data_IF_342282749744
#
_entry.id   IF_342282749744
#
_cell.length_a   1.000
_cell.length_b   1.000
_cell.length_c   1.000
_cell.angle_alpha   90.00
_cell.angle_beta   90.00
_cell.angle_gamma   90.00
#
_symmetry.space_group_name_H-M   'P 1'
#
loop_
_entity.id
_entity.type
_entity.pdbx_description
1 polymer ?
#
# COMPACT_ATOMS: atom_id res chain seq x y z
N UNK A 1 -3.65 41.06 22.52
CA UNK A 1 -3.71 39.46 21.88
C UNK A 1 -2.29 39.42 21.29
N UNK A 2 -1.31 38.26 21.98
CA UNK A 2 -0.37 37.94 21.67
C UNK A 2 -0.40 36.76 21.10
N UNK A 3 -0.11 37.11 19.38
CA UNK A 3 0.33 35.65 18.27
C UNK A 3 1.27 34.79 18.66
N UNK A 4 0.85 33.57 19.64
CA UNK A 4 2.58 32.89 19.70
C UNK A 4 2.56 32.24 17.95
N UNK A 5 4.12 33.00 18.28
CA UNK A 5 4.94 32.28 16.94
C UNK A 5 4.72 30.63 16.52
N UNK A 6 4.52 30.20 15.58
CA UNK A 6 4.69 28.85 15.62
C UNK A 6 6.09 28.23 16.19
N UNK A 7 6.32 27.56 17.01
CA UNK A 7 7.57 26.85 17.60
C UNK A 7 8.44 25.93 16.47
N UNK A 8 9.93 25.88 16.25
CA UNK A 8 10.43 25.15 15.24
C UNK A 8 9.83 23.73 15.19
N UNK A 9 9.72 22.79 15.79
CA UNK A 9 9.09 21.91 15.76
C UNK A 9 8.10 21.54 14.55
N UNK A 10 7.16 22.16 15.05
CA UNK A 10 5.87 22.95 13.91
C UNK A 10 6.69 23.14 12.32
N UNK A 11 7.19 24.26 12.39
CA UNK A 11 7.98 24.36 10.92
C UNK A 11 8.94 23.13 10.05
N UNK A 12 9.55 23.02 11.39
CA UNK A 12 10.82 21.11 10.57
C UNK A 12 9.56 20.14 9.77
N UNK A 13 8.42 20.23 11.15
CA UNK A 13 7.36 18.97 10.22
C UNK A 13 6.77 19.56 9.40
N UNK A 14 6.14 21.03 9.07
CA UNK A 14 5.46 21.23 7.83
C UNK A 14 6.44 21.04 6.53
N UNK A 15 7.56 21.36 6.78
CA UNK A 15 8.44 21.23 5.86
C UNK A 15 8.58 20.04 5.29
N UNK A 16 8.56 18.82 6.31
CA UNK A 16 9.02 17.38 6.14
C UNK A 16 8.11 16.92 5.13
N UNK A 17 6.65 17.12 5.69
CA UNK A 17 5.05 17.00 4.73
C UNK A 17 5.22 17.60 3.53
N UNK A 18 5.61 18.90 3.28
CA UNK A 18 5.87 19.08 1.56
C UNK A 18 6.34 18.57 0.93
N UNK A 19 7.57 17.84 1.49
CA UNK A 19 8.76 17.10 0.52
C UNK A 19 8.33 15.89 0.30
N UNK A 20 6.98 15.05 1.28
CA UNK A 20 7.15 14.02 1.17
C UNK A 20 5.85 14.01 0.25
N UNK A 21 5.01 14.96 0.32
CA UNK A 21 4.00 15.61 -0.98
C UNK A 21 4.17 15.53 -2.13
N UNK A 22 5.57 16.40 -2.39
CA UNK A 22 6.66 15.99 -3.38
C UNK A 22 6.65 14.79 -4.18
N UNK A 23 7.50 13.95 -3.56
CA UNK A 23 7.76 12.58 -4.05
C UNK A 23 6.60 12.07 -4.01
N UNK A 24 4.68 12.30 -3.72
CA UNK A 24 3.93 11.61 -4.36
C UNK A 24 3.41 11.70 -5.42
N UNK A 25 4.25 12.96 -6.04
CA UNK A 25 3.87 13.32 -7.52
C UNK A 25 4.63 12.23 -8.80
N UNK A 26 5.38 11.80 -8.32
CA UNK A 26 6.41 10.38 -8.88
C UNK A 26 5.73 9.27 -8.93
N UNK A 27 5.25 8.94 -8.06
CA UNK A 27 4.47 7.72 -7.65
C UNK A 27 3.47 7.72 -8.83
N UNK A 28 2.37 6.21 -8.75
CA UNK A 28 1.34 5.86 -9.64
C UNK A 28 0.12 6.35 -8.76
N UNK A 29 0.04 6.07 -7.19
CA UNK A 29 -0.94 6.57 -6.90
C UNK A 29 -0.42 7.69 -5.97
N UNK A 30 -1.03 8.76 -6.42
CA UNK A 30 -0.58 9.92 -6.35
C UNK A 30 -1.46 10.67 -4.86
N UNK A 31 -2.25 10.34 -4.12
CA UNK A 31 -2.96 10.83 -3.30
C UNK A 31 -3.54 10.13 -1.86
N UNK A 32 -4.40 10.36 -1.14
CA UNK A 32 -4.80 9.39 -0.17
C UNK A 32 -6.29 8.61 -0.89
N UNK A 33 -7.05 9.55 -1.50
CA UNK A 33 -8.25 9.20 -1.96
C UNK A 33 -7.76 8.24 -2.78
N UNK A 34 -7.13 8.53 -3.61
CA UNK A 34 -6.80 7.57 -4.73
C UNK A 34 -6.08 6.09 -4.21
N UNK A 35 -5.54 6.21 -3.66
CA UNK A 35 -4.89 4.70 -2.59
C UNK A 35 -6.20 4.21 -1.92
N UNK A 36 -7.29 4.72 -1.24
CA UNK A 36 -8.71 4.46 -0.94
C UNK A 36 -9.12 3.50 -1.95
N UNK A 37 -9.32 4.02 -2.77
CA UNK A 37 -10.01 2.80 -3.96
C UNK A 37 -9.34 1.62 -4.10
N UNK A 38 -7.87 1.64 -4.31
CA UNK A 38 -7.39 0.30 -3.80
C UNK A 38 -7.00 -0.66 -3.07
N UNK A 39 -7.26 0.45 -1.45
CA UNK A 39 -6.99 -0.19 -0.34
C UNK A 39 -7.63 0.49 0.83
N UNK A 40 -8.25 0.72 1.29
CA UNK A 40 -9.36 1.39 2.28
C UNK A 40 -8.68 1.43 3.49
N UNK A 41 -8.34 2.89 3.19
CA UNK A 41 -7.39 3.87 4.47
C UNK A 41 -7.96 4.67 5.10
N UNK A 42 -9.46 4.65 4.97
CA UNK A 42 -10.92 5.36 5.46
C UNK A 42 -10.52 7.21 4.99
N UNK A 43 -9.65 7.48 3.64
CA UNK A 43 -9.59 8.62 2.91
C UNK A 43 -8.56 9.16 3.68
N UNK A 44 -7.64 8.34 4.85
CA UNK A 44 -6.57 9.43 5.83
C UNK A 44 -5.52 9.72 4.90
N UNK A 45 -5.58 11.20 4.98
CA UNK A 45 -4.37 11.77 4.22
C UNK A 45 -2.98 11.38 5.01
N UNK A 46 -3.01 11.32 6.29
CA UNK A 46 -2.15 11.21 7.11
C UNK A 46 -1.60 9.81 6.75
N UNK A 47 -2.14 8.65 7.28
CA UNK A 47 -2.16 7.30 6.81
C UNK A 47 -1.21 7.10 5.25
N UNK A 48 -1.93 7.91 4.26
CA UNK A 48 -1.42 7.86 2.87
C UNK A 48 0.53 8.53 3.17
N UNK A 49 0.36 9.23 3.90
CA UNK A 49 1.93 10.44 3.65
C UNK A 49 3.00 9.37 4.41
N UNK A 50 2.39 8.35 5.72
CA UNK A 50 3.26 7.83 6.07
C UNK A 50 4.02 6.47 5.22
N UNK A 51 2.70 6.28 4.10
CA UNK A 51 2.60 5.21 3.31
C UNK A 51 3.90 4.90 2.48
N UNK A 52 3.73 6.56 1.60
CA UNK A 52 4.46 7.03 0.72
C UNK A 52 5.86 6.42 0.57
N UNK A 53 7.06 6.40 1.50
CA UNK A 53 7.83 5.51 1.47
C UNK A 53 7.65 4.02 0.79
N UNK A 54 7.14 3.55 1.69
CA UNK A 54 6.90 1.82 1.06
C UNK A 54 6.13 1.65 -0.25
N UNK A 55 5.30 2.89 -0.63
CA UNK A 55 4.78 2.75 -1.70
C UNK A 55 5.41 2.96 -3.20
N UNK A 56 6.97 3.85 -2.68
CA UNK A 56 7.96 4.30 -3.50
C UNK A 56 8.78 3.11 -3.52
N UNK A 57 9.05 2.51 -2.88
CA UNK A 57 9.83 1.23 -2.62
C UNK A 57 9.22 -0.35 -3.58
N UNK A 58 8.08 -0.19 -2.97
CA UNK A 58 6.89 -1.42 -3.67
C UNK A 58 6.94 -0.94 -5.37
N UNK A 59 6.49 0.45 -5.80
CA UNK A 59 6.91 0.51 -7.17
C UNK A 59 7.97 0.53 -7.82
N UNK A 60 9.48 0.69 -7.39
CA UNK A 60 10.51 0.68 -7.55
C UNK A 60 10.90 -1.19 -7.92
N UNK A 61 10.46 -1.51 -7.22
CA UNK A 61 10.93 -3.21 -6.82
C UNK A 61 9.60 -4.20 -7.93
N UNK A 62 8.63 -3.97 -7.53
CA UNK A 62 7.56 -4.69 -7.70
C UNK A 62 7.03 -4.34 -9.18
N UNK A 63 6.27 -3.09 -9.59
CA UNK A 63 5.76 -2.77 -10.55
C UNK A 63 6.14 -2.46 -11.74
N UNK A 64 7.23 -1.76 -11.57
CA UNK A 64 8.19 -0.77 -12.67
C UNK A 64 9.05 -2.12 -13.38
N UNK A 65 9.58 -2.84 -12.57
CA UNK A 65 10.33 -4.12 -12.50
C UNK A 65 9.63 -5.15 -13.06
N UNK A 66 7.97 -5.52 -12.99
CA UNK A 66 7.45 -6.24 -13.22
C UNK A 66 6.87 -5.90 -15.03
N UNK A 67 6.74 -4.22 -14.83
CA UNK A 67 6.09 -3.62 -16.06
C UNK A 67 6.91 -3.51 -17.33
N UNK A 68 8.09 -3.38 -16.85
CA UNK A 68 9.29 -2.85 -17.82
C UNK A 68 9.69 -1.49 -17.98
N UNK A 69 10.80 -1.26 -18.41
CA UNK A 69 11.50 0.25 -18.18
C UNK A 69 10.45 0.84 -19.81
N UNK A 70 10.90 0.24 -20.93
CA UNK A 70 10.68 1.45 -22.24
C UNK A 70 9.11 1.44 -21.84
N UNK A 71 8.04 1.33 -21.15
CA UNK A 71 6.38 1.20 -21.24
C UNK A 71 6.54 2.06 -20.10
N UNK A 72 7.22 1.99 -19.33
CA UNK A 72 6.80 2.66 -17.74
C UNK A 72 6.56 3.92 -17.54
N UNK A 73 6.89 4.77 -18.43
CA UNK A 73 6.37 6.24 -18.54
C UNK A 73 5.23 6.45 -19.10
N UNK A 74 4.48 5.49 -20.01
CA UNK A 74 3.36 5.10 -20.74
C UNK A 74 2.25 5.17 -19.36
N UNK A 75 2.88 3.99 -18.80
CA UNK A 75 2.23 4.05 -17.59
C UNK A 75 1.62 5.11 -16.66
N UNK A 76 2.80 5.69 -16.02
CA UNK A 76 2.92 6.79 -15.21
C UNK A 76 2.17 7.67 -15.66
N UNK A 77 2.30 8.08 -16.73
CA UNK A 77 1.65 9.48 -17.28
C UNK A 77 0.14 9.37 -17.90
N UNK A 78 -0.89 8.17 -17.43
CA UNK A 78 -1.64 7.49 -18.20
C UNK A 78 -2.90 8.23 -17.62
N UNK A 79 -3.22 9.32 -18.31
CA UNK A 79 -4.53 11.12 -17.90
C UNK A 79 -5.70 10.33 -18.99
N UNK A 80 -6.04 8.83 -19.38
CA UNK A 80 -7.19 8.00 -19.91
C UNK A 80 -8.39 8.70 -18.65
N UNK A 81 -9.08 9.06 -19.30
CA UNK A 81 -10.59 9.76 -18.55
C UNK A 81 -11.31 8.37 -17.86
N UNK A 82 -11.08 7.37 -18.17
CA UNK A 82 -11.73 6.25 -17.64
C UNK A 82 -10.24 5.00 -17.32
N UNK A 83 -9.73 5.01 -15.88
CA UNK A 83 -9.09 4.21 -15.56
C UNK A 83 -8.45 2.90 -16.16
N UNK A 84 -7.93 2.53 -17.01
CA UNK A 84 -7.34 1.05 -17.65
C UNK A 84 -7.15 0.19 -16.61
N UNK A 85 -7.53 -1.21 -17.45
CA UNK A 85 -7.33 -2.25 -16.42
C UNK A 85 -6.06 -2.80 -15.80
N UNK A 86 -5.17 -2.41 -16.96
CA UNK A 86 -3.71 -2.32 -16.55
C UNK A 86 -3.24 -1.26 -15.02
N UNK A 87 -3.92 0.17 -15.46
CA UNK A 87 -3.55 0.68 -14.45
C UNK A 87 -4.28 0.32 -13.29
N UNK A 88 -4.98 -0.11 -13.43
CA UNK A 88 -6.01 -0.37 -12.02
C UNK A 88 -5.30 -1.64 -11.29
N UNK A 89 -4.89 -2.83 -12.29
CA UNK A 89 -4.07 -3.79 -11.53
C UNK A 89 -2.75 -3.45 -11.17
N UNK A 90 -2.02 -2.52 -12.08
CA UNK A 90 -0.49 -2.00 -11.04
C UNK A 90 -0.87 -1.31 -10.15
N UNK A 91 -2.01 -0.07 -9.96
CA UNK A 91 -2.49 0.16 -8.46
C UNK A 91 -2.62 -0.61 -7.38
N UNK A 92 -3.66 -1.89 -8.14
CA UNK A 92 -4.11 -2.32 -7.00
C UNK A 92 -2.41 -3.03 -6.11
N UNK A 93 -1.87 -3.80 -6.88
CA UNK A 93 -0.70 -4.33 -6.99
C UNK A 93 0.40 -3.81 -6.26
N UNK A 94 0.60 -2.08 -6.36
CA UNK A 94 0.92 -1.28 -5.66
C UNK A 94 0.50 -1.19 -3.94
N UNK A 95 -0.82 -1.06 -3.91
CA UNK A 95 -1.08 -0.63 -2.88
C UNK A 95 -0.90 -1.93 -1.82
N UNK A 96 -1.09 -3.60 -2.40
CA UNK A 96 -1.09 -4.27 -1.81
C UNK A 96 0.25 -4.72 -0.76
N UNK A 97 1.39 -4.30 -1.52
CA UNK A 97 3.17 -4.47 -1.44
C UNK A 97 2.64 -3.79 -0.62
N UNK A 98 2.92 -2.36 -1.02
CA UNK A 98 2.54 -1.12 0.28
C UNK A 98 2.73 -1.16 1.50
N UNK A 99 1.13 -2.02 1.65
CA UNK A 99 0.33 -1.74 2.77
C UNK A 99 1.17 -3.43 3.80
N UNK A 100 1.64 -4.79 2.92
CA UNK A 100 2.31 -5.83 3.48
C UNK A 100 3.44 -5.31 3.96
N UNK A 101 4.27 -4.38 3.35
CA UNK A 101 6.00 -3.78 3.78
C UNK A 101 5.59 -2.50 4.73
N UNK A 102 4.57 -1.89 4.92
CA UNK A 102 4.70 -0.99 5.96
C UNK A 102 4.12 -2.34 7.22
N UNK A 103 2.95 -2.89 7.19
CA UNK A 103 2.54 -3.83 8.33
C UNK A 103 3.84 -4.51 8.59
N UNK A 104 4.77 -5.14 8.38
CA UNK A 104 6.06 -5.99 8.87
C UNK A 104 6.70 -4.92 9.14
N UNK A 105 7.07 -3.78 8.76
CA UNK A 105 7.73 -3.01 8.97
C UNK A 105 7.99 -1.59 9.86
N UNK A 106 6.63 -1.41 9.80
CA UNK A 106 6.33 0.16 10.99
C UNK A 106 5.89 -1.07 12.17
N UNK A 107 5.63 -1.62 12.96
CA UNK A 107 6.08 -3.21 13.72
C UNK A 107 7.21 -2.76 14.46
N UNK A 108 8.60 -3.00 13.61
CA UNK A 108 9.79 -3.24 13.58
C UNK A 108 10.40 -1.74 14.38
N UNK A 109 9.59 -1.04 13.72
CA UNK A 109 10.18 0.48 13.87
C UNK A 109 9.70 0.95 15.77
N UNK A 110 8.43 0.31 16.52
CA UNK A 110 8.42 -0.21 17.72
C UNK A 110 9.36 -0.24 18.41
N UNK A 111 10.72 -1.01 17.81
CA UNK A 111 11.67 -1.21 18.89
C UNK A 111 13.23 0.16 17.98
N UNK A 112 12.53 1.66 18.35
CA UNK A 112 14.14 2.55 18.79
C UNK A 112 15.11 1.70 19.75
N UNK A 113 16.60 1.48 18.93
CA UNK A 113 17.32 0.90 19.67
C UNK A 113 18.07 2.08 20.77
N UNK A 114 17.14 2.70 20.69
CA UNK A 114 16.96 3.27 22.40
C UNK A 114 16.50 2.98 23.70
N UNK A 115 15.39 1.74 23.58
CA UNK A 115 14.24 1.31 24.02
C UNK A 115 14.89 -0.27 24.64
N UNK A 116 16.23 -0.99 24.88
CA UNK A 116 15.95 -1.33 25.98
C UNK A 116 16.08 -1.34 27.35
N UNK A 117 14.66 -0.94 27.46
CA UNK A 117 14.26 -0.40 28.76
C UNK A 117 12.59 0.17 28.88
N UNK A 118 11.84 -1.01 29.43
CA UNK A 118 11.16 -0.78 30.03
C UNK A 118 9.79 -0.20 29.14
N UNK A 119 8.98 -0.93 28.52
CA UNK A 119 7.95 -1.36 28.12
C UNK A 119 6.97 -2.44 28.51
N UNK A 120 5.79 -2.61 29.25
CA UNK A 120 4.72 -1.75 29.23
C UNK A 120 3.62 -1.86 30.28
N UNK A 121 3.29 -1.13 30.27
CA UNK A 121 1.99 -0.50 31.11
C UNK A 121 1.51 0.86 31.11
N UNK A 122 0.16 0.89 31.09
CA UNK A 122 -0.52 2.48 30.59
C UNK A 122 -0.56 2.88 29.16
N UNK A 123 -1.58 3.22 28.39
CA UNK A 123 -2.99 3.20 29.07
C UNK A 123 -3.63 2.76 27.65
N UNK A 124 -4.89 2.62 28.10
CA UNK A 124 -6.49 3.01 27.63
C UNK A 124 -6.80 2.29 26.65
N UNK A 125 -7.21 1.14 26.16
CA UNK A 125 -7.70 0.56 24.55
C UNK A 125 -8.33 -0.52 25.64
N UNK A 126 -9.94 -0.79 25.87
CA UNK A 126 -10.69 -1.40 26.14
C UNK A 126 -11.02 -2.48 25.30
N UNK A 127 -11.17 -3.62 25.44
CA UNK A 127 -11.40 -4.95 24.74
C UNK A 127 -10.82 -5.38 23.60
N UNK A 128 -9.59 -5.13 22.61
CA UNK A 128 -9.30 -5.40 21.78
C UNK A 128 -7.75 -6.33 22.32
N UNK A 129 -7.81 -7.84 22.48
CA UNK A 129 -6.22 -8.16 22.48
C UNK A 129 -5.28 -7.60 20.76
N UNK A 130 -4.41 -6.87 21.51
CA UNK A 130 -3.26 -6.80 20.30
C UNK A 130 -3.37 -7.95 19.14
N UNK A 131 -3.30 -7.62 18.10
CA UNK A 131 -3.33 -8.72 16.88
C UNK A 131 -1.59 -9.51 17.53
N UNK A 132 -2.03 -10.80 17.27
CA UNK A 132 -0.44 -11.42 17.37
C UNK A 132 0.71 -11.10 16.16
N UNK A 133 1.92 -10.95 17.22
CA UNK A 133 2.67 -10.12 15.89
C UNK A 133 2.37 -11.71 14.59
N UNK A 134 2.28 -12.91 14.99
CA UNK A 134 2.32 -13.90 14.22
C UNK A 134 1.00 -13.67 13.14
N UNK A 135 0.34 -13.47 13.44
CA UNK A 135 -1.30 -13.01 12.83
C UNK A 135 -0.87 -11.66 11.87
N UNK A 136 -0.29 -10.77 12.78
CA UNK A 136 0.31 -9.47 11.57
C UNK A 136 1.08 -10.47 10.34
N UNK A 137 2.23 -11.12 10.87
CA UNK A 137 2.83 -11.43 9.47
C UNK A 137 2.13 -12.42 8.09
N UNK A 138 0.94 -13.28 9.41
CA UNK A 138 0.21 -13.91 8.19
C UNK A 138 -0.42 -13.36 7.42
N UNK A 139 -1.09 -12.64 7.79
CA UNK A 139 -1.97 -11.11 7.03
C UNK A 139 -1.30 -10.54 5.95
N UNK A 140 0.02 -9.84 6.59
CA UNK A 140 0.85 -9.96 5.68
C UNK A 140 1.37 -10.42 4.74
N UNK A 141 1.61 -11.42 4.73
CA UNK A 141 1.58 -12.79 3.79
C UNK A 141 0.72 -12.97 2.81
N UNK A 142 -0.31 -12.60 3.21
CA UNK A 142 -1.68 -12.73 2.23
C UNK A 142 -1.58 -11.35 1.48
N UNK A 143 -1.39 -10.49 2.08
CA UNK A 143 -1.71 -9.23 1.12
C UNK A 143 -0.39 -9.05 -0.12
N UNK A 144 0.35 -9.74 0.91
CA UNK A 144 1.80 -9.90 -0.62
C UNK A 144 1.43 -10.86 -1.60
N UNK A 145 1.26 -11.87 -1.32
CA UNK A 145 0.29 -13.14 -2.08
C UNK A 145 -0.83 -12.96 -3.15
N UNK A 146 -1.91 -11.61 -2.62
CA UNK A 146 -2.86 -11.24 -3.22
C UNK A 146 -1.95 -10.43 -4.38
N UNK A 147 -1.29 -9.40 -3.88
CA UNK A 147 -0.21 -8.81 -4.73
C UNK A 147 0.27 -9.09 -6.11
N UNK A 148 0.88 -10.22 -5.92
CA UNK A 148 1.80 -11.37 -6.25
C UNK A 148 0.55 -11.81 -7.71
N UNK A 149 -0.48 -11.80 -7.17
CA UNK A 149 -2.06 -12.23 -8.13
C UNK A 149 -2.32 -11.01 -9.19
N UNK A 150 -2.03 -9.77 -9.34
CA UNK A 150 -2.34 -8.60 -9.49
C UNK A 150 -1.36 -7.77 -10.49
N UNK A 151 -0.20 -8.05 -9.60
CA UNK A 151 1.46 -8.05 -10.56
C UNK A 151 1.06 -8.76 -12.09
N UNK A 152 0.61 -10.19 -11.43
CA UNK A 152 0.77 -11.28 -12.78
C UNK A 152 -0.28 -10.77 -13.83
N UNK A 153 -1.37 -10.48 -13.29
CA UNK A 153 -2.73 -9.59 -13.73
C UNK A 153 -1.95 -8.40 -14.80
N UNK A 154 -1.49 -7.63 -14.42
CA UNK A 154 -1.17 -6.34 -14.93
C UNK A 154 -0.04 -6.49 -16.10
N UNK A 155 0.98 -7.73 -16.28
CA UNK A 155 1.60 -7.88 -17.34
C UNK A 155 0.94 -8.77 -18.62
N UNK A 156 -0.24 -9.94 -17.94
CA UNK A 156 -0.94 -10.21 -18.85
C UNK A 156 -1.65 -9.16 -19.41
N UNK A 157 -2.25 -8.53 -19.04
CA UNK A 157 -3.02 -7.24 -19.70
C UNK A 157 -1.74 -6.12 -20.79
N UNK A 158 -1.16 -6.02 -20.12
CA UNK A 158 0.15 -5.36 -20.75
C UNK A 158 0.77 -6.10 -22.08
N UNK A 159 0.50 -7.53 -22.14
CA UNK A 159 0.99 -8.22 -23.44
C UNK A 159 -0.14 -8.35 -23.94
N UNK A 160 -1.53 -7.93 -23.85
CA UNK A 160 -3.11 -8.04 -24.46
C UNK A 160 -3.13 -9.87 -24.40
N UNK A 161 -2.76 -10.17 -23.26
CA UNK A 161 -3.75 -11.80 -22.98
C UNK A 161 -4.81 -11.58 -23.06
N UNK A 162 -5.41 -12.25 -23.19
CA UNK A 162 -7.17 -11.91 -22.78
C UNK A 162 -7.14 -12.68 -21.50
N UNK A 163 -7.33 -11.98 -20.40
CA UNK A 163 -7.49 -12.33 -19.09
C UNK A 163 -9.25 -12.43 -18.77
N UNK A 164 -9.16 -13.74 -18.78
CA UNK A 164 -10.39 -14.05 -18.51
C UNK A 164 -10.47 -14.29 -16.65
N UNK A 165 -11.14 -12.87 -16.01
CA UNK A 165 -11.19 -12.52 -14.75
C UNK A 165 -12.14 -14.42 -14.52
N UNK A 166 -11.67 -15.26 -13.53
CA UNK A 166 -12.25 -16.28 -13.05
C UNK A 166 -12.28 -15.31 -11.84
N UNK A 167 -13.58 -14.18 -11.68
CA UNK A 167 -14.01 -13.90 -10.58
C UNK A 167 -14.56 -14.53 -9.12
N UNK A 168 -14.94 -16.13 -10.09
CA UNK A 168 -15.38 -17.19 -9.45
C UNK A 168 -14.67 -18.91 -9.33
N UNK A 169 -14.46 -18.78 -8.13
CA UNK A 169 -13.42 -20.00 -8.02
C UNK A 169 -14.41 -20.98 -8.94
N UNK A 170 -13.76 -21.78 -9.56
CA UNK A 170 -13.76 -23.21 -10.57
C UNK A 170 -14.88 -24.15 -9.85
N UNK A 171 -16.04 -23.49 -9.87
CA UNK A 171 -17.30 -24.55 -9.36
C UNK A 171 -17.16 -26.18 -10.25
N UNK A 172 -16.04 -26.94 -9.90
CA UNK A 172 -16.56 -27.94 -10.75
C UNK A 172 -16.89 -28.77 -9.81
N UNK A 173 -17.99 -29.77 -10.40
CA UNK A 173 -18.56 -30.33 -9.91
C UNK A 173 -17.75 -31.84 -9.54
N UNK A 174 -16.32 -32.01 -9.72
CA UNK A 174 -15.65 -32.66 -8.99
C UNK A 174 -14.52 -32.27 -8.26
N UNK A 175 -14.55 -30.97 -7.48
CA UNK A 175 -14.06 -30.13 -6.84
C UNK A 175 -14.54 -30.86 -5.62
N UNK A 176 -14.09 -31.12 -4.71
CA UNK A 176 -14.61 -31.64 -2.84
C UNK A 176 -14.99 -30.73 -2.53
N UNK A 177 -14.76 -29.27 -2.91
CA UNK A 177 -15.35 -28.25 -2.12
C UNK A 177 -16.52 -27.61 -2.81
N UNK A 178 -17.34 -27.96 -3.33
CA UNK A 178 -18.62 -27.83 -4.31
C UNK A 178 -19.37 -27.07 -3.19
N UNK A 179 -20.29 -26.13 -3.22
CA UNK A 179 -21.53 -26.07 -2.51
C UNK A 179 -22.33 -26.16 -3.82
N UNK A 180 -23.54 -26.16 -3.37
CA UNK A 180 -24.61 -26.93 -4.12
C UNK A 180 -25.51 -25.72 -3.50
#
# INVERSE_FOLDING_TARGET
ASARKPTAEMRQGAGCLAYTYKLSRLLLIKNGQSFDSYFPIRKSERMYVELIPFIKEAQLLYVKKGYGFDKWEELLNDESENETEVHYAACKALALYAMSMAMTRMQIQVIPKAVIREYSKSAGAINSEPASMDDIRLLAGWMKDDADIWLNEMKKLRNGENVVLDLLPDNNPKNKYMQL
#
